data_IF_980022863441
#
_entry.id   IF_980022863441
#
_cell.length_a   1.000
_cell.length_b   1.000
_cell.length_c   1.000
_cell.angle_alpha   90.00
_cell.angle_beta   90.00
_cell.angle_gamma   90.00
#
_symmetry.space_group_name_H-M   'P 1'
#
loop_
_entity.id
_entity.type
_entity.pdbx_description
1 polymer ?
#
# COMPACT_ATOMS: atom_id res chain seq x y z
N UNK A 1 8.40 59.09 -12.13
CA UNK A 1 9.51 60.13 -12.64
C UNK A 1 10.92 59.48 -11.87
N UNK A 2 11.48 59.20 -12.46
CA UNK A 2 11.92 58.78 -14.36
C UNK A 2 12.75 57.01 -14.06
N UNK A 3 12.81 56.23 -14.08
CA UNK A 3 13.25 55.71 -15.90
C UNK A 3 14.73 56.20 -15.86
N UNK A 4 15.66 55.19 -16.30
CA UNK A 4 16.14 53.58 -16.85
C UNK A 4 17.11 53.49 -16.67
N UNK A 5 18.27 52.43 -16.77
CA UNK A 5 18.57 51.87 -17.81
C UNK A 5 19.18 50.93 -17.23
N UNK A 6 19.06 49.23 -18.00
CA UNK A 6 19.87 48.19 -17.45
C UNK A 6 20.71 48.55 -19.57
N UNK A 7 21.80 47.73 -19.65
CA UNK A 7 21.97 46.20 -20.06
C UNK A 7 23.71 45.71 -20.09
N UNK A 8 22.94 44.01 -19.91
CA UNK A 8 24.21 43.10 -20.56
C UNK A 8 25.30 42.95 -20.00
N UNK A 9 25.95 41.91 -19.22
CA UNK A 9 26.03 40.56 -19.40
C UNK A 9 28.10 40.65 -20.37
N UNK A 10 28.89 40.73 -20.00
CA UNK A 10 29.99 39.56 -20.32
C UNK A 10 31.18 38.90 -19.28
N UNK A 11 31.30 37.85 -19.96
CA UNK A 11 32.19 36.54 -18.77
C UNK A 11 34.01 37.40 -18.94
N UNK A 12 34.45 36.59 -17.84
CA UNK A 12 35.48 35.75 -17.78
C UNK A 12 37.06 36.01 -17.45
N UNK A 13 37.56 35.56 -16.13
CA UNK A 13 39.23 34.96 -16.11
C UNK A 13 40.25 36.42 -15.94
N UNK A 14 40.44 36.03 -15.00
CA UNK A 14 42.19 36.44 -14.25
C UNK A 14 42.79 35.39 -12.59
N UNK A 15 43.60 34.62 -13.37
CA UNK A 15 44.83 33.79 -12.50
C UNK A 15 44.46 35.05 -11.10
N UNK A 16 44.59 34.10 -9.48
CA UNK A 16 45.63 34.76 -8.94
C UNK A 16 46.65 33.58 -8.28
N UNK A 17 47.89 33.95 -8.59
CA UNK A 17 49.02 32.69 -8.25
C UNK A 17 49.23 33.69 -7.00
N UNK A 18 50.40 32.90 -6.35
CA UNK A 18 51.43 32.95 -5.27
C UNK A 18 50.86 32.80 -3.96
N UNK A 19 51.76 32.29 -2.72
CA UNK A 19 53.15 31.57 -2.60
C UNK A 19 53.19 30.57 -1.37
N UNK A 20 54.17 29.72 -1.85
CA UNK A 20 55.26 29.38 -1.42
C UNK A 20 55.46 28.88 -0.42
N UNK A 21 56.31 27.83 0.38
CA UNK A 21 56.84 27.58 0.87
C UNK A 21 56.88 26.11 1.53
N UNK A 22 57.57 24.95 1.86
CA UNK A 22 59.36 24.61 1.30
C UNK A 22 59.00 22.48 1.31
N UNK A 23 59.49 22.36 -0.09
CA UNK A 23 61.02 21.72 0.27
C UNK A 23 61.25 20.76 1.36
N UNK A 24 61.44 19.25 0.98
CA UNK A 24 62.55 18.83 0.32
C UNK A 24 61.93 17.42 -0.26
N UNK A 25 62.58 17.29 -1.28
CA UNK A 25 63.11 15.95 -2.23
C UNK A 25 63.57 14.74 -1.64
N UNK A 26 62.84 13.33 -1.64
CA UNK A 26 64.17 12.46 -2.40
C UNK A 26 63.26 11.68 -3.39
N UNK A 27 63.93 11.54 -4.58
CA UNK A 27 63.88 10.65 -5.32
C UNK A 27 64.28 9.56 -4.95
N UNK A 28 63.61 8.12 -5.04
CA UNK A 28 64.29 6.91 -5.62
C UNK A 28 63.44 5.72 -5.07
N UNK A 29 62.47 4.97 -6.12
CA UNK A 29 62.75 3.43 -6.96
C UNK A 29 61.48 3.60 -7.28
N UNK A 30 61.69 3.08 -8.68
CA UNK A 30 60.54 2.86 -9.81
C UNK A 30 60.53 1.55 -9.29
N UNK A 31 59.07 1.07 -8.44
CA UNK A 31 58.08 0.05 -8.07
C UNK A 31 57.20 -0.12 -8.96
N UNK A 32 57.15 -0.31 -10.22
CA UNK A 32 55.84 -0.78 -10.63
C UNK A 32 54.83 -1.29 -10.09
N UNK A 33 54.18 -0.98 -9.29
CA UNK A 33 52.84 -1.60 -8.83
C UNK A 33 51.83 -1.83 -9.30
N UNK A 34 52.37 -2.94 -10.10
CA UNK A 34 51.18 -3.77 -10.76
C UNK A 34 49.79 -3.76 -9.79
N UNK A 35 48.86 -2.75 -9.89
CA UNK A 35 47.87 -2.87 -9.58
C UNK A 35 47.05 -3.95 -10.12
N UNK A 36 47.15 -5.39 -9.45
CA UNK A 36 46.70 -6.37 -9.67
C UNK A 36 44.83 -6.00 -9.38
N UNK A 37 44.31 -5.47 -10.73
CA UNK A 37 43.06 -5.97 -11.19
C UNK A 37 42.14 -7.23 -10.57
N UNK A 38 42.23 -7.77 -9.21
CA UNK A 38 41.43 -8.66 -9.26
C UNK A 38 40.15 -8.77 -10.18
N UNK A 39 39.91 -9.01 -11.14
CA UNK A 39 38.93 -9.44 -11.80
C UNK A 39 38.03 -10.64 -11.24
N UNK A 40 37.43 -10.48 -10.28
CA UNK A 40 36.36 -11.72 -9.94
C UNK A 40 35.35 -11.64 -10.43
N UNK A 41 35.46 -11.66 -11.54
CA UNK A 41 34.38 -12.27 -12.47
C UNK A 41 33.65 -13.27 -11.77
N UNK A 42 32.95 -13.36 -10.78
CA UNK A 42 31.92 -14.10 -10.04
C UNK A 42 31.11 -14.60 -11.01
N UNK A 43 31.16 -15.85 -11.93
CA UNK A 43 29.93 -16.48 -12.31
C UNK A 43 29.00 -16.47 -11.23
N UNK A 44 27.79 -15.94 -10.94
CA UNK A 44 26.83 -16.34 -10.46
C UNK A 44 26.42 -18.31 -10.68
N UNK A 45 26.53 -18.85 -9.98
CA UNK A 45 26.01 -20.33 -10.10
C UNK A 45 24.76 -20.40 -10.46
N UNK A 46 24.40 -21.26 -11.36
CA UNK A 46 23.15 -21.76 -11.40
C UNK A 46 22.44 -22.19 -9.90
N UNK A 47 20.49 -21.86 -10.19
CA UNK A 47 19.68 -21.49 -9.30
C UNK A 47 19.84 -23.07 -8.60
N UNK A 48 19.77 -22.42 -7.26
CA UNK A 48 19.57 -23.63 -6.13
C UNK A 48 18.37 -25.15 -6.85
N UNK A 49 18.48 -25.85 -6.00
CA UNK A 49 16.78 -26.83 -6.12
C UNK A 49 15.98 -26.16 -5.49
N UNK A 50 16.30 -25.67 -4.10
CA UNK A 50 15.12 -24.36 -3.34
C UNK A 50 14.28 -23.51 -3.93
N UNK A 51 15.11 -22.78 -5.02
CA UNK A 51 14.55 -21.80 -5.62
C UNK A 51 13.57 -22.45 -7.01
N UNK A 52 14.37 -23.16 -7.42
CA UNK A 52 13.78 -23.79 -8.38
C UNK A 52 12.01 -24.25 -8.04
N UNK A 53 12.54 -25.12 -6.69
CA UNK A 53 10.95 -25.28 -6.86
C UNK A 53 9.72 -24.17 -5.93
N UNK A 54 10.23 -23.35 -5.39
CA UNK A 54 9.61 -22.24 -5.38
C UNK A 54 8.97 -21.70 -6.97
N UNK A 55 10.12 -21.30 -7.66
CA UNK A 55 9.36 -21.12 -9.66
C UNK A 55 8.21 -21.26 -9.82
N UNK A 56 8.31 -23.31 -9.95
CA UNK A 56 8.09 -23.94 -10.08
C UNK A 56 5.95 -24.17 -9.46
N UNK A 57 6.21 -24.19 -8.28
CA UNK A 57 5.15 -23.90 -7.16
C UNK A 57 4.74 -22.59 -7.88
N UNK A 58 5.36 -21.40 -7.74
CA UNK A 58 4.47 -20.29 -8.79
C UNK A 58 4.13 -20.24 -10.11
N UNK A 59 4.96 -20.81 -10.86
CA UNK A 59 4.58 -20.99 -12.40
C UNK A 59 5.10 -22.34 -12.89
N UNK A 60 4.54 -23.35 -13.57
CA UNK A 60 5.26 -24.23 -13.98
C UNK A 60 5.99 -23.82 -15.09
N UNK A 61 5.18 -22.48 -15.85
CA UNK A 61 6.06 -21.90 -17.50
C UNK A 61 6.39 -20.92 -16.85
N UNK A 62 7.22 -20.20 -15.94
CA UNK A 62 7.50 -19.41 -15.39
C UNK A 62 8.98 -18.84 -16.57
N UNK A 63 8.44 -17.69 -17.26
CA UNK A 63 10.18 -17.89 -18.38
C UNK A 63 11.74 -17.67 -17.51
N UNK A 64 12.21 -18.56 -18.30
CA UNK A 64 14.06 -18.34 -18.03
C UNK A 64 14.25 -17.09 -17.45
N UNK A 65 14.06 -16.01 -18.61
CA UNK A 65 14.12 -14.67 -18.12
C UNK A 65 14.01 -14.09 -16.86
N UNK A 66 13.03 -14.19 -16.49
CA UNK A 66 12.52 -13.84 -14.96
C UNK A 66 13.04 -14.47 -14.17
N UNK A 67 12.90 -15.76 -13.93
CA UNK A 67 13.88 -17.07 -12.81
C UNK A 67 15.26 -16.52 -12.72
N UNK A 68 15.93 -16.18 -13.87
CA UNK A 68 17.36 -15.97 -13.64
C UNK A 68 17.80 -14.58 -13.37
N UNK A 69 16.88 -13.87 -13.74
CA UNK A 69 17.00 -12.32 -13.21
C UNK A 69 17.00 -12.17 -11.82
N UNK A 70 15.58 -12.96 -11.31
CA UNK A 70 15.67 -13.09 -9.99
C UNK A 70 16.25 -14.18 -8.76
N UNK A 71 16.68 -14.97 -9.51
CA UNK A 71 18.18 -15.58 -8.90
C UNK A 71 19.21 -14.82 -8.91
N UNK A 72 19.68 -14.25 -9.99
CA UNK A 72 20.89 -13.07 -10.20
C UNK A 72 20.69 -11.84 -9.06
N UNK A 73 19.53 -11.14 -8.78
CA UNK A 73 19.66 -10.52 -7.72
C UNK A 73 19.56 -11.43 -6.39
N UNK A 74 19.20 -12.76 -6.21
CA UNK A 74 18.69 -13.18 -4.83
C UNK A 74 20.79 -13.43 -4.46
N UNK A 75 20.93 -14.36 -5.07
CA UNK A 75 22.50 -14.57 -5.25
C UNK A 75 23.53 -13.45 -4.88
N UNK A 76 22.80 -12.01 -5.93
CA UNK A 76 24.44 -10.99 -5.40
C UNK A 76 23.74 -10.26 -3.97
N UNK A 77 22.48 -10.50 -3.51
CA UNK A 77 22.40 -10.05 -1.93
C UNK A 77 22.84 -10.93 -1.05
N UNK A 78 22.89 -12.19 -1.08
CA UNK A 78 23.21 -13.19 -0.44
C UNK A 78 24.73 -12.95 0.11
N UNK A 79 25.36 -12.59 -1.26
CA UNK A 79 27.01 -12.35 -0.90
C UNK A 79 27.63 -10.94 0.06
N UNK A 80 26.40 -10.22 -0.54
CA UNK A 80 26.64 -9.01 0.61
C UNK A 80 26.28 -8.73 1.98
N UNK A 81 25.65 -9.90 2.48
CA UNK A 81 24.76 -9.99 3.86
C UNK A 81 24.41 -10.93 4.01
N UNK A 82 25.02 -11.38 4.99
CA UNK A 82 24.52 -12.61 5.84
C UNK A 82 23.28 -12.84 6.05
N UNK A 83 22.48 -13.24 5.00
CA UNK A 83 20.94 -13.79 5.41
C UNK A 83 20.68 -15.05 6.28
N UNK A 84 20.16 -14.79 7.22
CA UNK A 84 19.37 -15.47 8.96
C UNK A 84 18.90 -16.57 8.26
N UNK A 85 20.39 -17.54 7.52
CA UNK A 85 20.59 -19.10 7.11
C UNK A 85 18.92 -19.56 6.45
N UNK A 86 18.02 -18.63 6.07
CA UNK A 86 16.99 -18.57 5.41
C UNK A 86 17.12 -17.86 4.19
N UNK A 87 17.25 -18.43 3.02
CA UNK A 87 17.31 -17.64 1.58
C UNK A 87 16.21 -17.66 1.19
N UNK A 88 15.28 -18.88 1.27
CA UNK A 88 13.68 -18.87 0.35
C UNK A 88 12.86 -17.96 1.16
N UNK A 89 13.18 -17.37 2.14
CA UNK A 89 12.27 -16.26 3.17
C UNK A 89 12.27 -14.95 2.38
N UNK A 90 13.57 -14.65 1.64
CA UNK A 90 14.46 -13.46 0.93
C UNK A 90 13.80 -13.31 -0.82
N UNK A 91 13.20 -14.88 -1.16
CA UNK A 91 12.64 -14.48 -2.67
C UNK A 91 12.06 -14.00 -2.95
N UNK A 92 10.84 -13.75 -2.01
CA UNK A 92 9.56 -12.58 -2.35
C UNK A 92 10.45 -11.38 -2.36
N UNK A 93 11.32 -10.62 -1.70
CA UNK A 93 12.16 -9.98 -1.90
C UNK A 93 12.60 -9.60 -3.36
N UNK A 94 13.59 -10.61 -3.32
CA UNK A 94 13.93 -10.48 -5.18
C UNK A 94 12.88 -10.24 -6.37
N UNK A 95 11.97 -11.07 -6.08
CA UNK A 95 11.10 -11.06 -7.26
C UNK A 95 10.25 -9.63 -6.96
N UNK A 96 9.54 -9.22 -5.89
CA UNK A 96 9.15 -7.83 -5.85
C UNK A 96 10.00 -6.91 -6.39
N UNK A 97 11.34 -6.55 -6.30
CA UNK A 97 12.22 -6.10 -7.12
C UNK A 97 12.18 -6.09 -8.43
N UNK A 98 12.45 -7.71 -8.92
CA UNK A 98 12.77 -7.74 -10.13
C UNK A 98 10.90 -7.34 -11.26
N UNK A 99 10.54 -8.05 -10.84
CA UNK A 99 9.04 -7.65 -11.18
C UNK A 99 8.52 -5.94 -11.42
N UNK A 100 9.24 -5.29 -10.04
CA UNK A 100 9.14 -3.85 -10.60
C UNK A 100 10.11 -3.56 -11.69
N UNK A 101 11.08 -4.19 -11.94
CA UNK A 101 11.93 -3.71 -12.57
C UNK A 101 12.13 -3.59 -14.03
N UNK A 102 11.31 -5.68 -14.53
CA UNK A 102 11.34 -5.58 -15.39
C UNK A 102 10.26 -4.90 -16.27
N UNK A 103 9.18 -4.90 -15.67
CA UNK A 103 7.81 -4.42 -16.33
C UNK A 103 8.37 -2.68 -16.14
N UNK A 104 7.72 -2.28 -17.23
CA UNK A 104 7.49 -0.84 -17.14
C UNK A 104 6.74 -0.51 -16.11
N UNK A 105 7.07 -0.25 -15.17
CA UNK A 105 6.20 0.37 -13.80
C UNK A 105 4.57 0.36 -13.56
N UNK A 106 4.31 1.63 -15.17
CA UNK A 106 2.90 1.38 -15.23
C UNK A 106 2.18 0.36 -15.69
N UNK A 107 2.42 -0.78 -16.59
CA UNK A 107 1.65 -2.01 -16.63
C UNK A 107 1.50 -2.49 -15.84
N UNK A 108 0.15 -2.40 -14.83
CA UNK A 108 -0.49 -3.33 -14.11
C UNK A 108 -1.45 -4.15 -15.24
N UNK A 109 -1.47 -5.98 -14.75
CA UNK A 109 -1.37 -6.24 -13.49
C UNK A 109 0.21 -6.81 -13.59
N UNK A 110 0.37 -6.87 -12.51
CA UNK A 110 1.77 -7.46 -12.26
C UNK A 110 1.22 -9.29 -13.08
N UNK A 111 2.45 -10.17 -13.45
CA UNK A 111 2.43 -11.21 -13.80
C UNK A 111 2.17 -12.26 -12.24
N UNK A 112 2.66 -11.97 -11.56
CA UNK A 112 2.41 -13.21 -10.58
C UNK A 112 1.84 -12.11 -9.36
N UNK A 113 1.13 -12.85 -8.43
CA UNK A 113 0.53 -12.22 -6.90
C UNK A 113 1.51 -12.60 -6.10
N UNK A 114 2.08 -11.27 -5.56
CA UNK A 114 2.77 -11.44 -4.33
C UNK A 114 2.41 -12.46 -2.80
N UNK A 115 0.89 -11.82 -2.81
CA UNK A 115 0.52 -12.97 -1.75
C UNK A 115 0.74 -14.06 -1.77
N UNK A 116 0.84 -14.75 -2.86
CA UNK A 116 1.09 -16.30 -3.52
C UNK A 116 2.04 -15.96 -3.20
N UNK A 117 3.06 -15.49 -3.97
CA UNK A 117 4.46 -15.88 -3.62
C UNK A 117 5.10 -16.00 -2.22
N UNK A 118 4.53 -14.90 -1.12
CA UNK A 118 4.54 -15.25 0.38
C UNK A 118 4.20 -17.05 0.99
N UNK A 119 2.73 -16.53 0.49
CA UNK A 119 2.20 -18.55 0.74
C UNK A 119 3.26 -19.32 0.74
N UNK A 120 4.06 -19.84 -0.61
CA UNK A 120 4.63 -20.14 -0.94
C UNK A 120 5.94 -20.08 -0.39
N UNK A 121 6.90 -19.45 0.02
CA UNK A 121 7.56 -19.29 0.80
C UNK A 121 7.48 -19.22 2.02
N UNK A 122 6.38 -19.48 3.22
CA UNK A 122 5.82 -19.25 4.11
C UNK A 122 6.11 -18.08 4.62
N UNK A 123 6.07 -16.78 4.36
CA UNK A 123 6.67 -15.63 4.65
C UNK A 123 5.19 -14.76 5.00
N UNK A 124 4.99 -14.29 6.14
CA UNK A 124 3.79 -13.48 6.68
C UNK A 124 4.01 -12.30 5.97
N UNK A 125 3.13 -10.88 5.77
CA UNK A 125 2.78 -10.15 5.35
C UNK A 125 4.02 -9.07 5.97
N UNK A 126 3.81 -8.80 7.18
CA UNK A 126 4.71 -8.50 8.16
C UNK A 126 6.23 -8.38 7.86
N UNK A 127 6.50 -9.86 8.17
CA UNK A 127 8.03 -10.03 7.56
C UNK A 127 8.22 -9.86 6.28
N UNK A 128 7.75 -9.72 5.55
CA UNK A 128 8.31 -9.44 4.04
C UNK A 128 8.32 -7.98 4.14
N UNK A 129 7.49 -7.08 4.71
CA UNK A 129 7.89 -5.68 4.59
C UNK A 129 9.62 -5.48 5.73
N UNK A 130 9.58 -6.27 6.77
CA UNK A 130 10.77 -6.24 7.61
C UNK A 130 12.01 -6.48 6.69
N UNK A 131 12.16 -7.25 6.17
CA UNK A 131 12.93 -8.28 4.64
C UNK A 131 13.05 -7.29 3.59
N UNK A 132 12.16 -6.54 3.34
CA UNK A 132 12.40 -5.87 1.52
C UNK A 132 12.70 -4.70 2.38
N UNK A 133 12.43 -3.96 3.41
CA UNK A 133 13.08 -2.73 3.84
C UNK A 133 14.58 -2.91 3.74
N UNK A 134 15.10 -3.89 4.38
CA UNK A 134 16.28 -4.67 4.79
C UNK A 134 17.08 -4.39 3.27
N UNK A 135 16.48 -5.29 2.52
CA UNK A 135 16.54 -6.01 1.05
C UNK A 135 16.92 -4.75 0.00
N UNK A 136 16.23 -3.47 0.64
CA UNK A 136 15.99 -2.64 -0.35
C UNK A 136 17.36 -1.52 -0.18
N UNK A 137 17.51 -1.38 1.44
CA UNK A 137 18.75 -0.62 1.83
C UNK A 137 20.25 -1.20 1.36
N UNK A 138 20.28 -2.08 1.69
CA UNK A 138 21.07 -3.39 1.11
C UNK A 138 21.46 -3.30 -0.82
N UNK A 139 20.38 -3.52 -1.43
CA UNK A 139 20.47 -2.91 -2.73
C UNK A 139 20.74 -2.32 -3.09
N UNK A 140 20.57 -1.10 -2.88
CA UNK A 140 20.72 0.28 -3.27
C UNK A 140 19.91 0.49 -4.28
N UNK A 141 18.78 -0.31 -4.16
CA UNK A 141 17.55 -0.41 -5.05
C UNK A 141 17.02 1.08 -5.58
N UNK A 142 16.26 1.44 -6.52
CA UNK A 142 16.18 2.55 -7.27
C UNK A 142 15.48 3.24 -6.05
N UNK A 143 15.56 4.73 -5.87
CA UNK A 143 14.42 5.18 -4.92
C UNK A 143 12.83 5.17 -5.79
N UNK A 144 12.51 4.70 -6.60
CA UNK A 144 11.17 4.23 -6.87
C UNK A 144 10.82 2.95 -6.29
N UNK A 145 11.55 2.34 -6.18
CA UNK A 145 10.93 0.86 -5.69
C UNK A 145 11.10 1.16 -3.97
N UNK A 146 11.89 1.96 -3.27
CA UNK A 146 11.79 2.34 -1.99
C UNK A 146 10.56 2.71 -2.06
N UNK A 147 10.25 4.20 -2.40
CA UNK A 147 8.72 5.19 -2.91
C UNK A 147 7.31 3.90 -2.78
N UNK A 148 7.61 2.79 -3.74
CA UNK A 148 6.46 2.05 -4.04
C UNK A 148 6.57 1.18 -2.76
N UNK A 149 7.01 0.23 -2.06
CA UNK A 149 7.35 -0.01 -1.00
C UNK A 149 6.51 0.81 0.24
N UNK A 150 7.42 1.83 0.49
CA UNK A 150 6.82 2.48 1.44
C UNK A 150 5.10 2.65 1.50
N UNK A 151 4.97 3.42 0.13
CA UNK A 151 3.22 3.51 -0.18
C UNK A 151 2.40 2.42 -0.37
N UNK A 152 2.96 1.14 -0.55
CA UNK A 152 1.85 -0.27 -0.11
C UNK A 152 1.85 -0.20 1.34
N UNK A 153 3.03 -0.40 1.98
CA UNK A 153 3.01 -0.89 3.60
C UNK A 153 1.93 0.52 4.00
N UNK A 154 2.51 1.24 4.04
CA UNK A 154 1.72 2.62 4.97
C UNK A 154 -0.05 2.30 4.32
N UNK A 155 -0.58 2.18 3.17
CA UNK A 155 -1.33 1.93 2.62
C UNK A 155 -2.22 0.79 3.43
N UNK A 156 -1.62 0.01 3.07
CA UNK A 156 -2.08 -1.64 4.11
C UNK A 156 -1.87 -1.00 5.44
N UNK A 157 -0.83 -0.51 6.46
CA UNK A 157 -1.55 -0.36 7.42
C UNK A 157 -2.57 0.44 7.88
N UNK A 158 -2.92 1.16 7.27
CA UNK A 158 -4.01 2.17 7.39
C UNK A 158 -5.54 1.71 6.80
N UNK A 159 -5.38 0.70 6.06
CA UNK A 159 -6.32 -0.51 5.87
C UNK A 159 -6.55 -1.90 6.86
N UNK A 160 -5.62 -2.38 7.70
CA UNK A 160 -5.85 -2.52 8.51
C UNK A 160 -6.24 -1.67 10.00
N UNK A 161 -6.18 -0.91 9.99
CA UNK A 161 -6.91 -0.03 11.17
C UNK A 161 -8.40 -0.11 10.89
N UNK A 162 -8.44 0.35 9.54
CA UNK A 162 -9.60 0.89 9.25
C UNK A 162 -10.62 -0.31 9.26
N UNK A 163 -10.22 -1.99 9.13
CA UNK A 163 -10.73 -3.20 9.41
C UNK A 163 -10.99 -2.76 10.90
N UNK A 164 -10.10 -3.35 11.68
CA UNK A 164 -10.09 -3.01 12.92
C UNK A 164 -11.03 -2.54 13.79
N UNK A 165 -11.40 -0.89 13.29
CA UNK A 165 -12.12 0.04 13.53
C UNK A 165 -13.53 -0.07 12.77
N UNK A 166 -14.31 -1.07 12.03
CA UNK A 166 -14.99 -1.53 11.42
C UNK A 166 -15.92 -2.26 12.43
N UNK A 167 -15.16 -3.51 12.47
CA UNK A 167 -15.54 -4.61 13.64
C UNK A 167 -16.54 -4.06 14.61
N UNK A 168 -16.19 -3.32 15.28
CA UNK A 168 -16.94 -2.80 16.70
C UNK A 168 -17.93 -1.83 16.31
N UNK A 169 -17.71 -1.13 15.11
CA UNK A 169 -18.88 -0.32 14.66
C UNK A 169 -19.84 -1.03 14.20
N UNK A 170 -19.48 -2.05 13.42
CA UNK A 170 -20.87 -2.93 12.35
C UNK A 170 -21.26 -3.61 13.95
N UNK A 171 -20.47 -4.47 14.76
CA UNK A 171 -21.57 -4.94 15.67
C UNK A 171 -22.27 -4.35 16.89
N UNK A 172 -22.01 -2.70 16.89
CA UNK A 172 -22.35 -1.59 17.76
C UNK A 172 -24.21 -1.13 17.19
N UNK A 173 -24.13 -1.70 15.32
CA UNK A 173 -25.84 -1.15 14.71
C UNK A 173 -26.01 -2.33 14.53
N UNK A 174 -25.64 -3.31 13.64
CA UNK A 174 -26.00 -4.38 13.19
C UNK A 174 -26.23 -5.81 14.15
N UNK A 175 -27.38 -6.52 14.07
CA UNK A 175 -27.43 -7.64 14.81
C UNK A 175 -27.08 -8.87 14.02
N UNK A 176 -26.34 -9.67 14.79
CA UNK A 176 -26.47 -11.15 13.81
C UNK A 176 -27.44 -11.95 13.72
N UNK A 177 -27.15 -11.93 11.98
CA UNK A 177 -28.60 -13.26 11.56
C UNK A 177 -27.38 -14.12 10.88
N UNK A 178 -27.86 -15.33 10.98
CA UNK A 178 -27.20 -16.81 10.39
C UNK A 178 -27.44 -16.95 9.03
N UNK A 179 -26.46 -17.95 8.37
CA UNK A 179 -26.63 -18.36 7.13
C UNK A 179 -28.25 -19.10 7.46
N UNK A 180 -29.17 -18.75 6.34
CA UNK A 180 -29.98 -19.94 6.52
C UNK A 180 -30.59 -19.47 5.11
N UNK A 181 -31.21 -20.81 4.57
CA UNK A 181 -31.73 -20.49 3.27
C UNK A 181 -33.46 -19.96 3.07
N UNK A 182 -33.71 -19.20 4.20
CA UNK A 182 -35.17 -18.58 3.87
C UNK A 182 -34.45 -17.13 3.93
N UNK A 183 -33.34 -16.42 3.89
CA UNK A 183 -33.43 -15.13 4.07
C UNK A 183 -32.58 -14.45 2.68
N UNK A 184 -32.59 -13.09 2.79
CA UNK A 184 -32.12 -13.01 1.30
C UNK A 184 -30.59 -12.73 1.70
N UNK A 185 -30.02 -12.28 2.55
CA UNK A 185 -28.56 -12.16 2.94
C UNK A 185 -28.29 -12.02 4.44
N UNK A 186 -27.50 -12.80 5.17
CA UNK A 186 -26.96 -12.70 6.21
C UNK A 186 -25.88 -11.69 7.09
N UNK A 187 -25.18 -11.49 8.33
CA UNK A 187 -24.70 -11.00 8.36
C UNK A 187 -22.99 -10.64 8.00
N UNK A 188 -22.70 -11.98 7.27
CA UNK A 188 -21.23 -12.01 6.99
C UNK A 188 -21.52 -11.83 5.67
N UNK A 189 -22.34 -11.62 4.60
CA UNK A 189 -22.84 -11.01 3.56
C UNK A 189 -22.98 -9.54 3.20
N UNK A 190 -23.57 -8.72 4.55
CA UNK A 190 -23.50 -7.40 4.53
C UNK A 190 -22.18 -7.27 5.44
N UNK A 191 -21.26 -8.05 5.69
CA UNK A 191 -20.23 -7.19 6.53
C UNK A 191 -19.01 -7.18 5.47
N UNK A 192 -19.21 -8.22 4.49
CA UNK A 192 -18.47 -8.46 3.03
C UNK A 192 -18.77 -6.98 2.09
N UNK A 193 -19.78 -7.00 2.05
CA UNK A 193 -20.52 -5.83 1.39
C UNK A 193 -19.81 -4.57 1.57
N UNK A 194 -20.33 -4.44 3.06
CA UNK A 194 -19.47 -3.35 3.70
C UNK A 194 -18.17 -3.12 3.27
N UNK A 195 -17.21 -3.48 3.83
CA UNK A 195 -16.15 -3.86 3.11
C UNK A 195 -15.51 -3.88 1.96
N UNK A 196 -16.19 -4.44 1.12
CA UNK A 196 -15.98 -3.84 -0.02
C UNK A 196 -16.51 -2.79 -1.05
N UNK A 197 -17.13 -2.25 -0.81
CA UNK A 197 -17.33 -1.28 -0.49
C UNK A 197 -16.11 -0.05 0.31
N UNK A 198 -16.20 0.01 1.52
CA UNK A 198 -15.04 0.94 1.88
C UNK A 198 -13.32 0.36 0.97
N UNK A 199 -13.22 -0.65 0.76
CA UNK A 199 -12.27 -0.90 -0.03
C UNK A 199 -11.78 -0.05 -1.66
N UNK A 200 -12.72 -0.09 -1.97
CA UNK A 200 -13.43 0.05 -3.31
C UNK A 200 -13.42 2.02 -3.34
N UNK A 201 -14.11 2.54 -1.87
CA UNK A 201 -14.12 3.75 -2.03
C UNK A 201 -12.50 4.36 -1.64
N UNK A 202 -11.86 4.19 -0.73
CA UNK A 202 -10.74 4.07 -0.37
C UNK A 202 -9.46 4.13 -1.28
N UNK A 203 -9.56 3.21 -2.21
CA UNK A 203 -8.69 3.42 -3.51
C UNK A 203 -8.57 4.50 -4.71
N UNK A 204 -10.06 5.23 -4.54
CA UNK A 204 -10.39 6.45 -5.51
C UNK A 204 -10.22 7.55 -4.50
N UNK A 205 -9.35 7.59 -3.15
CA UNK A 205 -9.08 8.89 -2.23
C UNK A 205 -8.26 9.59 -3.10
N UNK A 206 -8.11 10.70 -3.06
CA UNK A 206 -6.63 11.60 -3.27
C UNK A 206 -5.58 11.16 -1.99
N UNK A 207 -5.86 11.18 -0.95
CA UNK A 207 -4.89 10.82 0.02
C UNK A 207 -5.43 9.67 1.08
N UNK A 208 -5.18 8.90 1.49
CA UNK A 208 -5.22 7.57 1.87
C UNK A 208 -4.71 7.47 3.59
N UNK A 209 -4.64 8.61 4.03
CA UNK A 209 -4.58 9.44 5.45
C UNK A 209 -6.02 8.23 6.32
N UNK A 210 -5.29 8.51 7.82
CA UNK A 210 -6.03 7.63 8.54
C UNK A 210 -7.32 8.11 8.72
N UNK A 211 -7.45 9.28 8.93
CA UNK A 211 -8.39 10.44 9.45
C UNK A 211 -9.73 10.25 8.33
N UNK A 212 -9.22 10.48 7.06
CA UNK A 212 -10.24 10.69 6.04
C UNK A 212 -10.73 9.41 5.79
N UNK A 213 -9.83 7.97 5.84
CA UNK A 213 -10.47 6.59 5.52
C UNK A 213 -11.18 6.43 6.89
N UNK A 214 -10.96 6.90 7.84
CA UNK A 214 -11.91 6.56 9.00
C UNK A 214 -13.44 7.49 9.07
N UNK A 215 -13.29 8.69 8.77
CA UNK A 215 -14.19 9.53 8.11
C UNK A 215 -15.07 9.03 6.44
N UNK A 216 -14.72 8.11 5.48
CA UNK A 216 -15.13 7.29 4.75
C UNK A 216 -15.84 6.03 5.39
N UNK A 217 -15.09 5.29 6.43
CA UNK A 217 -15.80 4.29 7.07
C UNK A 217 -17.51 4.69 7.22
N UNK A 218 -17.30 5.65 8.13
CA UNK A 218 -18.54 6.50 8.96
C UNK A 218 -19.41 6.56 7.99
N UNK A 219 -19.21 7.55 6.82
CA UNK A 219 -19.81 7.93 5.94
C UNK A 219 -20.28 6.25 5.64
N UNK A 220 -19.64 5.34 4.63
CA UNK A 220 -20.38 4.11 4.37
C UNK A 220 -21.60 3.54 5.26
N UNK A 221 -20.88 3.05 6.57
CA UNK A 221 -21.77 2.65 7.45
C UNK A 221 -23.03 3.37 8.12
N UNK A 222 -23.52 4.97 7.89
CA UNK A 222 -24.06 5.33 7.99
C UNK A 222 -25.33 5.24 6.72
N UNK A 223 -24.59 5.37 5.36
CA UNK A 223 -25.35 4.97 4.50
C UNK A 223 -26.29 3.75 4.02
N UNK A 224 -25.61 2.50 4.69
CA UNK A 224 -25.86 1.10 4.67
C UNK A 224 -26.99 1.35 6.08
N UNK A 225 -26.88 1.60 6.73
CA UNK A 225 -27.77 1.45 7.87
C UNK A 225 -28.85 2.51 7.64
N UNK A 226 -29.37 3.51 6.98
CA UNK A 226 -30.01 4.31 6.76
C UNK A 226 -31.02 3.58 5.29
N UNK A 227 -30.48 3.07 4.71
CA UNK A 227 -30.98 1.71 3.83
C UNK A 227 -31.65 0.90 4.24
N UNK A 228 -30.83 0.12 5.65
CA UNK A 228 -31.76 -0.60 5.92
C UNK A 228 -33.05 -0.45 6.94
N UNK A 229 -32.65 0.65 7.53
CA UNK A 229 -33.83 1.51 8.18
C UNK A 229 -35.08 1.47 7.37
N UNK A 230 -34.77 2.10 6.40
CA UNK A 230 -35.77 2.04 5.04
C UNK A 230 -36.25 1.90 4.69
N UNK A 231 -36.10 0.78 4.70
CA UNK A 231 -36.51 -1.01 3.58
C UNK A 231 -37.10 -1.89 4.67
N UNK A 232 -37.52 -1.76 5.99
CA UNK A 232 -37.61 -2.67 6.94
C UNK A 232 -37.34 -3.74 7.01
N UNK A 233 -35.99 -3.47 6.85
CA UNK A 233 -34.75 -4.92 7.46
C UNK A 233 -34.44 -4.92 8.74
N UNK A 234 -35.32 -4.42 10.08
CA UNK A 234 -35.37 -4.29 11.66
C UNK A 234 -34.09 -5.82 12.02
N UNK A 235 -34.49 -6.99 11.58
CA UNK A 235 -33.69 -8.35 11.86
C UNK A 235 -32.30 -7.87 11.66
N UNK A 236 -31.64 -7.04 11.04
CA UNK A 236 -30.66 -7.05 10.74
C UNK A 236 -30.05 -5.68 12.03
N UNK A 237 -30.87 -4.89 12.25
CA UNK A 237 -30.46 -3.78 12.97
C UNK A 237 -30.76 -4.48 14.60
N UNK A 238 -29.51 -3.36 15.05
CA UNK A 238 -29.48 -3.83 16.81
C UNK A 238 -30.51 -2.82 17.18
N UNK A 239 -31.41 -3.25 17.90
CA UNK A 239 -32.23 -2.20 18.83
C UNK A 239 -32.17 -1.60 19.87
N UNK A 240 -30.73 -1.51 20.31
CA UNK A 240 -30.54 -0.20 21.06
C UNK A 240 -29.89 1.27 19.88
N UNK A 241 -29.24 0.36 18.97
CA UNK A 241 -29.14 1.65 17.91
C UNK A 241 -30.03 2.52 17.90
N UNK A 242 -31.05 1.48 17.11
CA UNK A 242 -32.13 2.44 16.81
C UNK A 242 -32.83 3.26 18.05
N UNK A 243 -32.54 3.22 19.01
CA UNK A 243 -33.23 3.94 20.35
C UNK A 243 -31.81 5.12 20.29
N UNK A 244 -30.62 4.64 20.18
CA UNK A 244 -29.33 5.89 20.49
C UNK A 244 -29.46 6.94 19.33
N UNK A 245 -29.48 6.27 17.93
CA UNK A 245 -30.01 7.38 16.67
C UNK A 245 -30.95 8.44 16.51
N UNK A 246 -32.03 7.74 17.68
CA UNK A 246 -33.48 8.64 17.43
C UNK A 246 -33.71 9.60 18.61
N UNK A 247 -32.32 9.68 19.85
CA UNK A 247 -32.62 10.62 20.77
C UNK A 247 -32.87 11.79 20.87
N UNK A 248 -33.03 12.54 19.67
CA UNK A 248 -33.05 13.55 19.66
C UNK A 248 -34.38 14.27 18.70
N UNK A 249 -35.09 15.87 19.17
CA UNK A 249 -36.11 15.99 18.45
C UNK A 249 -35.95 16.66 17.38
N UNK A 250 -34.88 16.41 16.59
CA UNK A 250 -34.19 17.37 15.20
C UNK A 250 -34.23 15.75 14.44
N UNK A 251 -34.51 14.62 14.40
CA UNK A 251 -34.74 13.61 13.53
C UNK A 251 -33.53 12.47 13.56
N UNK A 252 -32.98 11.85 12.81
CA UNK A 252 -32.11 10.87 12.62
C UNK A 252 -30.77 11.22 12.65
N UNK A 253 -29.74 11.68 13.55
CA UNK A 253 -28.61 11.68 13.73
C UNK A 253 -27.02 11.18 13.67
N UNK A 254 -27.71 9.56 12.24
CA UNK A 254 -26.53 8.82 12.71
C UNK A 254 -25.27 8.85 12.39
N UNK A 255 -24.84 9.75 11.62
CA UNK A 255 -23.05 10.10 11.85
C UNK A 255 -22.63 10.87 12.74
N UNK A 256 -23.36 11.46 13.05
CA UNK A 256 -23.48 12.16 14.89
C UNK A 256 -23.16 11.23 16.20
N UNK A 257 -23.96 10.35 16.47
CA UNK A 257 -23.63 9.20 16.67
C UNK A 257 -22.32 8.35 16.70
N UNK A 258 -22.29 8.17 15.62
CA UNK A 258 -21.43 7.44 15.45
C UNK A 258 -19.61 8.21 15.37
N UNK A 259 -19.89 9.61 15.21
CA UNK A 259 -18.63 10.40 15.64
C UNK A 259 -18.19 9.86 17.26
N UNK A 260 -19.27 10.54 17.62
CA UNK A 260 -19.66 10.47 19.56
C UNK A 260 -18.68 9.20 19.86
N UNK A 261 -19.03 7.97 19.59
CA UNK A 261 -19.05 7.11 19.82
C UNK A 261 -18.08 6.01 19.34
N UNK A 262 -17.24 6.67 18.46
CA UNK A 262 -15.71 6.05 17.90
C UNK A 262 -15.00 7.27 17.50
N UNK A 263 -15.16 8.42 18.34
CA UNK A 263 -13.92 9.25 18.37
C UNK A 263 -13.63 9.61 16.68
N UNK A 264 -14.90 10.03 16.25
CA UNK A 264 -14.97 10.80 14.69
C UNK A 264 -14.90 12.06 15.17
N UNK A 265 -14.49 13.12 14.13
CA UNK A 265 -14.53 14.33 14.43
C UNK A 265 -15.09 15.19 13.63
N UNK A 266 -16.58 14.93 14.28
CA UNK A 266 -17.97 15.09 13.59
C UNK A 266 -18.02 16.43 12.14
N UNK A 267 -17.23 17.76 12.11
CA UNK A 267 -17.25 18.54 11.36
C UNK A 267 -16.95 18.04 10.14
N UNK A 268 -15.71 17.39 10.27
CA UNK A 268 -14.48 16.89 9.38
C UNK A 268 -15.53 15.78 8.74
N UNK A 269 -16.22 14.88 9.56
CA UNK A 269 -17.47 13.88 8.74
C UNK A 269 -18.39 14.52 8.07
N UNK A 270 -18.91 15.41 8.72
CA UNK A 270 -20.30 15.90 7.63
C UNK A 270 -19.48 16.74 6.34
N UNK A 271 -18.23 17.29 6.56
CA UNK A 271 -17.83 18.11 5.28
C UNK A 271 -17.19 16.89 4.41
N UNK A 272 -16.77 15.92 4.68
CA UNK A 272 -15.94 14.82 4.01
C UNK A 272 -17.74 13.90 3.18
N UNK A 273 -18.85 14.36 3.84
CA UNK A 273 -20.18 12.98 3.32
C UNK A 273 -20.67 13.92 2.43
N UNK A 274 -20.64 15.51 2.55
CA UNK A 274 -21.16 16.45 1.18
C UNK A 274 -20.16 16.90 0.10
N UNK A 275 -18.94 17.00 0.27
CA UNK A 275 -18.23 17.58 -0.43
C UNK A 275 -17.53 16.70 -1.42
N UNK A 276 -17.33 14.91 -0.71
CA UNK A 276 -16.90 14.00 -1.37
C UNK A 276 -17.78 12.89 -1.37
N UNK A 277 -18.11 12.29 -0.59
CA UNK A 277 -19.05 11.39 -0.51
C UNK A 277 -20.06 10.90 -1.28
N UNK A 278 -21.23 12.05 -1.08
CA UNK A 278 -22.21 12.16 -1.98
C UNK A 278 -22.12 12.32 -2.88
N UNK A 279 -20.73 13.60 -3.48
CA UNK A 279 -20.95 13.52 -4.68
C UNK A 279 -19.81 12.30 -5.76
N UNK A 280 -18.97 11.91 -5.37
CA UNK A 280 -18.12 10.78 -6.39
C UNK A 280 -18.62 9.30 -5.76
N UNK A 281 -19.21 8.98 -4.63
CA UNK A 281 -19.94 7.33 -4.63
C UNK A 281 -20.52 7.01 -6.01
N UNK A 282 -21.31 7.52 -6.62
CA UNK A 282 -22.40 6.94 -7.78
C UNK A 282 -21.15 7.00 -8.79
N UNK A 283 -20.15 7.86 -9.12
CA UNK A 283 -19.30 7.40 -10.24
C UNK A 283 -18.16 6.30 -9.42
N UNK A 284 -17.80 6.23 -8.18
CA UNK A 284 -16.94 5.04 -7.84
C UNK A 284 -17.50 3.51 -7.54
N UNK A 285 -18.60 3.67 -7.49
CA UNK A 285 -19.47 2.62 -7.29
C UNK A 285 -20.81 2.55 -8.54
N UNK A 286 -20.77 2.15 -9.62
CA UNK A 286 -21.49 2.64 -10.77
C UNK A 286 -22.58 1.55 -10.51
N UNK A 287 -22.30 0.48 -10.39
CA UNK A 287 -23.00 -0.90 -10.26
C UNK A 287 -24.15 -0.82 -8.77
N UNK A 288 -24.04 0.05 -8.30
CA UNK A 288 -25.31 0.05 -6.80
C UNK A 288 -26.00 1.30 -7.52
N UNK A 289 -27.47 0.69 -7.05
CA UNK A 289 -28.58 1.86 -6.84
C UNK A 289 -27.89 2.87 -5.75
N UNK A 290 -28.20 4.18 -6.23
CA UNK A 290 -27.83 5.29 -5.13
C UNK A 290 -28.83 5.90 -4.69
N UNK A 291 -30.28 6.01 -5.35
CA UNK A 291 -31.45 6.15 -5.10
C UNK A 291 -32.42 5.79 -4.14
N UNK A 292 -32.23 4.51 -3.83
CA UNK A 292 -32.75 4.06 -3.29
C UNK A 292 -31.97 2.20 -2.19
N UNK A 293 -30.33 2.57 -2.89
CA UNK A 293 -29.96 1.42 -2.42
C UNK A 293 -30.30 0.06 -2.39
N UNK A 294 -30.94 -0.05 -1.87
CA UNK A 294 -31.80 -1.16 -1.77
C UNK A 294 -30.93 -2.36 -1.54
N UNK A 295 -30.28 -3.00 -0.40
CA UNK A 295 -29.34 -4.05 -0.28
C UNK A 295 -29.77 -5.19 -0.30
N UNK A 296 -30.62 -5.69 -0.58
CA UNK A 296 -31.63 -6.64 -0.88
C UNK A 296 -31.72 -6.85 -2.21
N UNK A 297 -31.33 -6.05 -3.14
CA UNK A 297 -31.37 -6.14 -4.76
C UNK A 297 -29.93 -6.09 -5.32
N UNK A 298 -29.15 -5.44 -4.28
CA UNK A 298 -27.67 -5.65 -4.71
C UNK A 298 -26.88 -7.34 -4.73
N UNK A 299 -27.37 -8.08 -3.74
CA UNK A 299 -27.05 -9.15 -3.69
C UNK A 299 -27.12 -10.47 -4.66
#
# INVERSE_FOLDING_TARGET
MEATDEPEVIQDDKEMKTICSGFEISDNSEGRVEEEVLDYSHEIPSPDDGFLQVCIAIDPEMSETLRDAVWNQLFTMSEKVDLDDETIAYVPCAFYCVMLETEKFNQRPFPYSMLNILKICSVSVMEFFDKLSRWIDIATSSKKIQEHSFKIQSSLAVTVVIYKKLVPIFRSLFRYVPSSASQSFDSNSLFTFVWLIIIIMKKSLPCEDLLTCFHMLLCVVEWIYKDLCFHDCEEHIEPESVTHMMENKDGVRVLEVLCRSFDGVLLDAKHFRTHWFNVKRENILPSLNHKDLDIRNNF
#
